data_IF_308384199266
#
_entry.id   IF_308384199266
#
_cell.length_a   1.000
_cell.length_b   1.000
_cell.length_c   1.000
_cell.angle_alpha   90.00
_cell.angle_beta   90.00
_cell.angle_gamma   90.00
#
_symmetry.space_group_name_H-M   'P 1'
#
loop_
_entity.id
_entity.type
_entity.pdbx_description
1 polymer ?
#
# COMPACT_ATOMS: atom_id res chain seq x y z
N UNK A 1 -22.40 18.89 20.38
CA UNK A 1 -21.91 17.81 19.81
C UNK A 1 -23.28 16.78 20.41
N UNK A 2 -23.59 16.22 18.89
CA UNK A 2 -25.10 15.18 18.79
C UNK A 2 -24.36 13.99 19.68
N UNK A 3 -24.97 13.53 20.68
CA UNK A 3 -24.66 12.67 21.56
C UNK A 3 -24.88 11.51 20.37
N UNK A 4 -24.00 10.18 20.62
CA UNK A 4 -24.42 8.89 20.35
C UNK A 4 -25.61 8.82 20.41
N UNK A 5 -26.86 7.97 19.67
CA UNK A 5 -27.79 7.56 19.98
C UNK A 5 -27.88 6.16 19.43
N UNK A 6 -29.22 5.63 20.06
CA UNK A 6 -29.73 4.61 20.19
C UNK A 6 -29.74 3.63 18.67
N UNK A 7 -30.12 4.85 17.79
CA UNK A 7 -30.09 4.84 16.51
C UNK A 7 -28.75 4.26 15.81
N UNK A 8 -27.40 5.00 16.21
CA UNK A 8 -25.96 5.05 15.69
C UNK A 8 -25.58 3.56 16.29
N UNK A 9 -25.91 3.58 17.59
CA UNK A 9 -25.31 2.16 18.18
C UNK A 9 -25.63 0.83 16.94
N UNK A 10 -27.26 1.06 17.00
CA UNK A 10 -27.99 0.35 16.41
C UNK A 10 -27.12 -0.31 14.79
N UNK A 11 -27.05 0.96 13.88
CA UNK A 11 -26.29 0.61 12.80
C UNK A 11 -24.74 0.58 13.13
N UNK A 12 -24.12 0.69 14.23
CA UNK A 12 -22.80 0.10 14.24
C UNK A 12 -22.85 -0.91 14.35
N UNK A 13 -23.49 -1.77 15.28
CA UNK A 13 -23.99 -3.19 15.71
C UNK A 13 -24.13 -4.13 14.49
N UNK A 14 -25.08 -3.28 13.44
CA UNK A 14 -25.16 -4.25 12.17
C UNK A 14 -23.92 -4.54 11.28
N UNK A 15 -23.39 -3.17 11.47
CA UNK A 15 -22.00 -2.96 10.62
C UNK A 15 -21.25 -3.94 10.98
N UNK A 16 -20.99 -3.93 12.05
CA UNK A 16 -20.06 -4.96 12.98
C UNK A 16 -20.37 -6.51 12.61
N UNK A 17 -21.79 -6.77 12.60
CA UNK A 17 -22.15 -8.17 12.37
C UNK A 17 -22.03 -8.22 10.91
N UNK A 18 -22.18 -7.52 9.90
CA UNK A 18 -21.99 -8.01 8.37
C UNK A 18 -20.56 -7.77 8.03
N UNK A 19 -19.45 -7.67 9.02
CA UNK A 19 -17.72 -7.57 8.58
C UNK A 19 -17.68 -8.67 9.73
N UNK A 20 -18.36 -9.79 10.45
CA UNK A 20 -17.83 -11.04 11.09
C UNK A 20 -18.31 -12.41 9.58
N UNK A 21 -17.20 -13.13 10.14
CA UNK A 21 -17.19 -14.05 9.33
C UNK A 21 -18.07 -15.00 10.21
N UNK A 22 -19.23 -15.31 9.89
CA UNK A 22 -19.78 -16.41 11.14
C UNK A 22 -19.52 -17.69 10.67
N UNK A 23 -19.47 -18.22 9.39
CA UNK A 23 -19.37 -19.27 8.84
C UNK A 23 -18.62 -19.28 7.46
N UNK A 24 -17.62 -20.29 7.58
CA UNK A 24 -16.86 -20.59 6.39
C UNK A 24 -16.93 -21.96 5.89
N UNK A 25 -17.11 -22.15 4.56
CA UNK A 25 -16.82 -23.30 4.03
C UNK A 25 -15.61 -23.48 3.22
N UNK A 26 -14.62 -24.45 4.43
CA UNK A 26 -13.19 -25.19 4.50
C UNK A 26 -13.50 -26.04 2.89
N UNK A 27 -12.45 -26.29 2.24
CA UNK A 27 -11.75 -27.37 1.25
C UNK A 27 -12.40 -28.30 1.64
N UNK A 28 -13.18 -29.22 0.75
CA UNK A 28 -13.63 -30.52 1.28
C UNK A 28 -15.20 -30.72 1.24
N UNK A 29 -15.80 -29.90 1.38
CA UNK A 29 -17.11 -29.91 1.53
C UNK A 29 -17.67 -29.48 2.95
N UNK A 30 -16.60 -29.29 4.01
CA UNK A 30 -16.77 -28.85 5.22
C UNK A 30 -17.05 -27.36 5.52
N UNK A 31 -18.13 -27.00 6.82
CA UNK A 31 -18.15 -25.89 7.09
C UNK A 31 -17.50 -25.91 8.46
N UNK A 32 -17.23 -24.57 8.87
CA UNK A 32 -16.61 -24.21 10.00
C UNK A 32 -17.42 -22.89 10.74
N UNK A 33 -17.21 -23.05 12.04
CA UNK A 33 -18.01 -21.91 12.78
C UNK A 33 -17.12 -21.14 14.07
N UNK A 34 -16.31 -21.82 14.00
CA UNK A 34 -14.97 -21.51 15.14
C UNK A 34 -14.36 -20.28 14.54
N UNK A 35 -13.75 -19.16 15.46
CA UNK A 35 -13.44 -18.55 15.15
C UNK A 35 -11.78 -18.82 14.76
N UNK A 36 -11.02 -19.90 15.59
CA UNK A 36 -10.03 -19.75 15.15
C UNK A 36 -9.47 -20.73 13.94
N UNK A 37 -10.99 -21.57 13.53
CA UNK A 37 -10.31 -22.13 12.45
C UNK A 37 -10.57 -21.89 11.33
N UNK A 38 -11.63 -20.57 11.32
CA UNK A 38 -11.67 -19.51 10.35
C UNK A 38 -10.81 -18.73 9.79
N UNK A 39 -10.14 -17.98 11.06
CA UNK A 39 -9.21 -17.21 11.30
C UNK A 39 -7.63 -17.90 10.54
N UNK A 40 -8.01 -19.47 10.94
CA UNK A 40 -6.92 -19.86 10.21
C UNK A 40 -6.83 -20.27 8.69
N UNK A 41 -7.46 -20.58 8.88
CA UNK A 41 -8.77 -20.93 6.76
C UNK A 41 -8.19 -19.64 6.28
N UNK A 42 -8.85 -18.42 6.40
CA UNK A 42 -8.10 -17.32 5.87
C UNK A 42 -6.65 -16.34 5.85
N UNK A 43 -6.22 -16.98 7.44
CA UNK A 43 -4.63 -16.47 6.89
C UNK A 43 -4.17 -17.55 5.74
N UNK A 44 -3.82 -18.69 5.66
CA UNK A 44 -3.62 -20.01 4.84
C UNK A 44 -3.90 -19.67 3.29
N UNK A 45 -5.52 -19.13 3.14
CA UNK A 45 -5.71 -18.18 1.77
C UNK A 45 -5.34 -17.43 1.62
N UNK A 46 -5.08 -16.65 2.32
CA UNK A 46 -4.45 -15.49 1.87
C UNK A 46 -3.09 -15.26 1.37
N UNK A 47 -2.17 -16.51 2.89
CA UNK A 47 -1.05 -16.22 2.45
C UNK A 47 -0.80 -17.50 0.75
N UNK A 48 -1.19 -18.40 0.11
CA UNK A 48 -1.18 -18.81 -0.68
C UNK A 48 -1.67 -18.08 -2.02
N UNK A 49 -3.38 -17.36 -1.67
CA UNK A 49 -3.06 -16.39 -2.93
C UNK A 49 -1.75 -15.15 -3.36
N UNK A 50 -0.85 -14.41 -1.80
CA UNK A 50 0.03 -13.69 -2.51
C UNK A 50 0.94 -14.24 -2.46
N UNK A 51 1.00 -15.77 -2.53
CA UNK A 51 2.42 -16.55 -3.22
C UNK A 51 2.77 -16.20 -4.79
N UNK A 52 3.55 -15.73 -4.76
CA UNK A 52 3.89 -15.44 -6.31
C UNK A 52 4.04 -17.05 -7.29
N UNK A 53 3.63 -17.15 -8.40
CA UNK A 53 3.50 -17.77 -8.92
C UNK A 53 4.58 -18.41 -10.05
N UNK A 54 5.28 -17.00 -10.65
CA UNK A 54 6.02 -16.39 -11.25
C UNK A 54 7.30 -16.99 -11.51
N UNK A 55 7.69 -17.64 -12.89
CA UNK A 55 8.66 -18.32 -13.23
C UNK A 55 9.17 -17.36 -14.49
N UNK A 56 10.44 -16.71 -13.96
CA UNK A 56 11.47 -15.98 -14.94
C UNK A 56 11.88 -16.68 -15.85
N UNK A 57 11.44 -16.33 -17.51
CA UNK A 57 11.85 -16.48 -18.71
C UNK A 57 12.74 -15.09 -18.72
N UNK A 58 14.28 -15.44 -18.90
CA UNK A 58 15.12 -14.23 -18.95
C UNK A 58 15.40 -13.74 -20.27
N UNK A 59 15.05 -14.46 -21.25
CA UNK A 59 14.71 -14.32 -22.91
C UNK A 59 13.51 -13.07 -22.71
N UNK A 60 12.67 -13.08 -22.49
CA UNK A 60 11.56 -12.61 -22.24
C UNK A 60 11.73 -10.59 -21.43
N UNK A 61 12.62 -11.06 -20.32
CA UNK A 61 12.68 -10.04 -19.72
C UNK A 61 14.09 -9.04 -20.40
N UNK A 62 14.65 -9.47 -21.24
CA UNK A 62 16.01 -9.07 -21.60
C UNK A 62 15.72 -8.66 -23.31
N UNK A 63 14.34 -9.24 -23.65
CA UNK A 63 13.51 -8.22 -24.65
C UNK A 63 12.77 -6.92 -24.21
N UNK A 64 12.20 -7.37 -23.19
CA UNK A 64 11.43 -6.48 -22.21
C UNK A 64 12.33 -5.01 -22.41
N UNK A 65 13.06 -4.75 -21.28
CA UNK A 65 14.22 -4.22 -20.62
C UNK A 65 15.24 -3.74 -21.87
N UNK A 66 14.75 -3.82 -23.23
CA UNK A 66 15.93 -3.25 -24.28
C UNK A 66 14.88 -2.02 -24.71
N UNK A 67 15.81 -0.67 -24.42
CA UNK A 67 15.59 0.29 -25.12
C UNK A 67 13.97 0.99 -24.55
N UNK A 68 14.26 0.60 -22.60
CA UNK A 68 13.80 1.52 -21.67
C UNK A 68 14.12 2.71 -21.78
N UNK A 69 13.37 4.04 -21.12
CA UNK A 69 13.44 4.91 -21.03
C UNK A 69 14.91 4.93 -19.59
N UNK A 70 15.66 6.03 -19.55
CA UNK A 70 16.15 6.02 -17.99
C UNK A 70 16.73 6.98 -17.31
N UNK A 71 16.13 6.97 -16.46
CA UNK A 71 16.01 7.81 -15.16
C UNK A 71 17.76 8.33 -15.16
N UNK A 72 17.61 9.74 -15.18
CA UNK A 72 19.04 10.64 -15.35
C UNK A 72 19.94 10.29 -14.26
N UNK A 73 20.61 10.66 -13.70
CA UNK A 73 21.66 10.58 -12.86
C UNK A 73 21.27 12.17 -11.69
N UNK A 74 20.70 13.16 -12.21
CA UNK A 74 20.34 14.47 -11.84
C UNK A 74 18.81 13.78 -11.00
N UNK A 75 18.41 12.65 -11.41
CA UNK A 75 16.93 13.02 -11.58
C UNK A 75 16.58 11.84 -9.89
N UNK A 76 17.74 10.49 -10.46
CA UNK A 76 18.13 9.87 -9.18
C UNK A 76 18.45 10.79 -7.96
N UNK A 77 19.29 11.76 -7.86
CA UNK A 77 19.85 12.25 -6.92
C UNK A 77 18.49 13.69 -6.55
N UNK A 78 17.69 13.64 -7.12
CA UNK A 78 16.21 14.39 -6.80
C UNK A 78 15.48 13.16 -5.93
N UNK A 79 15.41 12.27 -6.39
CA UNK A 79 14.78 11.26 -5.60
C UNK A 79 15.48 10.80 -4.21
N UNK A 80 16.89 10.65 -4.26
CA UNK A 80 17.41 10.43 -3.18
C UNK A 80 17.80 11.36 -2.11
N UNK A 81 17.24 12.86 -2.44
CA UNK A 81 17.61 13.81 -1.83
C UNK A 81 17.08 13.84 -0.13
N UNK A 82 16.95 13.84 0.92
CA UNK A 82 16.58 14.67 2.26
C UNK A 82 15.07 14.52 2.14
N UNK A 83 14.31 14.00 2.97
CA UNK A 83 12.74 14.48 3.10
C UNK A 83 13.11 15.58 3.71
N UNK A 84 12.14 16.37 3.27
CA UNK A 84 11.56 17.81 3.74
C UNK A 84 10.33 18.13 4.62
N UNK A 85 10.08 18.78 5.39
CA UNK A 85 8.47 19.13 6.31
C UNK A 85 7.67 19.59 5.35
N UNK A 86 7.78 20.41 4.63
CA UNK A 86 6.95 20.57 2.56
C UNK A 86 6.59 19.61 2.49
N UNK A 87 7.40 18.70 2.45
CA UNK A 87 6.72 17.63 1.38
C UNK A 87 5.53 16.56 1.99
N UNK A 88 5.92 16.32 3.27
CA UNK A 88 5.59 15.50 4.21
C UNK A 88 4.10 16.27 4.06
N UNK A 89 4.02 17.46 4.40
CA UNK A 89 2.57 18.26 4.69
C UNK A 89 2.08 18.33 3.56
N UNK A 90 2.15 18.51 2.61
CA UNK A 90 1.27 18.41 1.06
C UNK A 90 1.19 17.12 0.76
N UNK A 91 1.61 16.00 1.20
CA UNK A 91 1.29 14.62 0.67
C UNK A 91 0.23 14.23 2.19
N UNK A 92 0.58 14.80 3.15
CA UNK A 92 -0.58 14.87 4.39
C UNK A 92 -1.85 15.68 3.62
N UNK A 93 -1.76 16.65 3.29
CA UNK A 93 -2.79 17.45 2.94
C UNK A 93 -3.76 16.70 1.55
N UNK A 94 -3.26 16.17 0.65
CA UNK A 94 -3.84 15.74 -0.38
C UNK A 94 -4.70 14.59 0.35
N UNK A 95 -4.42 13.67 1.46
CA UNK A 95 -5.25 12.77 1.89
C UNK A 95 -6.62 12.79 2.60
N UNK A 96 -7.59 11.99 2.11
CA UNK A 96 -9.12 12.06 2.19
C UNK A 96 -9.12 11.77 3.79
N UNK A 97 -10.16 11.98 4.53
CA UNK A 97 -10.85 12.40 5.95
C UNK A 97 -10.95 11.15 6.04
N UNK A 98 -11.97 10.59 7.10
CA UNK A 98 -12.82 9.61 7.51
C UNK A 98 -12.58 8.07 7.03
N UNK A 99 -10.82 7.99 6.93
CA UNK A 99 -10.35 6.91 7.06
C UNK A 99 -10.12 6.33 8.04
N UNK A 100 -10.35 4.74 8.17
CA UNK A 100 -9.50 3.91 9.29
C UNK A 100 -8.11 4.01 9.41
N UNK A 101 -7.68 4.67 10.92
CA UNK A 101 -6.26 4.63 10.99
C UNK A 101 -5.29 3.00 10.98
N UNK A 102 -4.37 3.12 11.19
CA UNK A 102 -3.81 1.84 11.58
C UNK A 102 -3.58 1.15 12.98
N UNK A 103 -2.51 1.00 13.49
CA UNK A 103 -2.79 -0.03 14.73
C UNK A 103 -2.55 0.70 15.99
N UNK A 104 -1.81 2.47 15.77
CA UNK A 104 -2.07 3.35 16.85
C UNK A 104 -3.54 3.78 16.81
N UNK A 105 -4.15 3.53 16.26
CA UNK A 105 -5.45 5.03 15.85
C UNK A 105 -5.45 5.95 15.74
N UNK A 106 -4.38 6.67 14.98
CA UNK A 106 -3.90 7.98 14.76
C UNK A 106 -4.59 8.10 12.95
N UNK A 107 -5.59 8.88 12.80
CA UNK A 107 -5.93 9.18 11.98
C UNK A 107 -5.59 10.47 10.78
N UNK A 108 -5.54 10.36 9.95
CA UNK A 108 -5.05 11.73 8.97
C UNK A 108 -5.52 13.12 9.55
N UNK A 109 -7.20 13.03 10.08
CA UNK A 109 -7.15 14.19 10.97
C UNK A 109 -6.23 14.96 12.21
N UNK A 110 -5.96 13.54 12.88
CA UNK A 110 -5.38 14.12 13.95
C UNK A 110 -4.09 15.02 13.44
N UNK A 111 -3.32 14.44 12.48
CA UNK A 111 -2.21 14.75 11.82
C UNK A 111 -2.08 15.95 11.33
N UNK A 112 -2.99 16.54 10.86
CA UNK A 112 -3.49 17.49 9.83
C UNK A 112 -3.76 18.60 11.24
N UNK A 113 -4.19 18.15 12.14
CA UNK A 113 -4.47 18.98 13.45
C UNK A 113 -3.21 19.55 14.15
N UNK A 114 -2.43 18.31 14.29
CA UNK A 114 -1.14 18.92 14.94
C UNK A 114 0.31 18.65 14.19
N UNK A 115 -0.14 19.55 13.04
CA UNK A 115 1.12 19.27 12.13
C UNK A 115 2.08 19.82 12.68
N UNK A 116 1.81 21.61 13.46
CA UNK A 116 2.81 22.16 13.70
C UNK A 116 3.16 21.89 14.92
N UNK A 117 2.93 20.76 15.74
CA UNK A 117 3.53 19.99 17.05
C UNK A 117 4.06 18.93 16.27
N UNK A 118 3.67 18.17 15.99
CA UNK A 118 4.26 16.71 15.25
C UNK A 118 5.36 16.72 14.06
N UNK A 119 4.84 17.67 12.92
CA UNK A 119 5.65 17.73 11.87
C UNK A 119 7.43 17.67 11.71
N UNK A 120 7.81 18.02 12.71
CA UNK A 120 9.22 18.08 12.83
C UNK A 120 9.73 16.48 13.27
N UNK A 121 9.46 16.37 14.44
CA UNK A 121 9.15 14.89 14.72
C UNK A 121 9.32 13.87 14.16
N UNK A 122 8.22 13.86 13.20
CA UNK A 122 8.14 13.01 12.22
C UNK A 122 9.26 12.71 11.13
N UNK A 123 9.33 14.13 10.48
CA UNK A 123 10.72 13.91 9.66
C UNK A 123 11.62 13.66 10.33
N UNK A 124 12.38 13.75 11.32
CA UNK A 124 13.46 13.19 12.36
C UNK A 124 13.10 11.39 12.48
N UNK A 125 11.92 11.26 12.46
CA UNK A 125 11.64 9.95 12.91
C UNK A 125 12.06 8.73 11.08
N UNK A 126 11.65 9.97 10.02
CA UNK A 126 11.52 8.96 8.89
C UNK A 126 12.96 9.37 8.21
N UNK A 127 13.69 10.51 8.43
CA UNK A 127 14.95 10.44 7.90
C UNK A 127 15.99 9.55 9.05
N UNK A 128 16.02 9.10 9.97
CA UNK A 128 16.36 8.12 10.76
C UNK A 128 16.06 6.55 10.34
N UNK A 129 14.71 6.58 9.56
CA UNK A 129 14.48 5.58 9.08
C UNK A 129 15.08 4.87 7.72
N UNK A 130 15.39 6.58 7.03
CA UNK A 130 16.25 6.50 5.35
C UNK A 130 17.49 5.92 5.67
N UNK A 131 17.73 7.02 6.63
CA UNK A 131 19.47 6.41 7.16
C UNK A 131 19.89 5.00 7.59
N UNK A 132 19.01 4.63 8.41
CA UNK A 132 18.87 3.34 8.70
C UNK A 132 18.50 2.33 8.35
N UNK A 133 17.88 2.47 7.17
CA UNK A 133 17.30 1.46 6.00
C UNK A 133 16.21 0.67 7.27
N UNK A 134 15.30 0.90 7.90
CA UNK A 134 14.72 0.49 8.81
C UNK A 134 13.20 0.99 9.05
N UNK A 135 12.37 0.60 8.60
CA UNK A 135 11.36 1.70 9.27
C UNK A 135 10.69 1.20 10.75
N UNK A 136 10.07 1.85 11.96
CA UNK A 136 9.58 1.72 12.74
C UNK A 136 8.54 0.79 12.87
N UNK A 137 8.54 -0.28 13.65
CA UNK A 137 7.64 -1.44 13.78
C UNK A 137 6.22 -0.86 13.53
N UNK A 138 6.05 -0.21 13.97
CA UNK A 138 4.39 0.26 13.69
C UNK A 138 3.88 0.85 11.96
N UNK A 139 5.33 1.21 11.48
CA UNK A 139 5.29 1.38 10.09
C UNK A 139 5.11 0.01 9.32
N UNK A 140 5.59 -1.28 10.00
CA UNK A 140 5.86 -2.37 9.23
C UNK A 140 4.77 -2.98 9.32
N UNK A 141 3.97 -2.80 10.11
CA UNK A 141 2.77 -3.63 10.66
C UNK A 141 1.83 -3.71 10.19
N UNK A 142 0.33 -3.99 9.89
CA UNK A 142 -1.15 -3.46 9.31
C UNK A 142 -2.03 -4.63 10.26
N UNK A 143 -3.23 -3.79 10.84
CA UNK A 143 -4.13 -4.29 10.84
C UNK A 143 -4.76 -5.51 9.85
N UNK A 144 -5.22 -6.68 9.23
CA UNK A 144 -5.56 -6.99 8.16
C UNK A 144 -7.46 -7.09 8.35
N UNK A 145 -8.03 -6.38 7.84
CA UNK A 145 -9.30 -6.63 8.30
C UNK A 145 -10.39 -7.47 6.95
N UNK A 146 -11.55 -8.20 6.87
CA UNK A 146 -11.84 -8.82 5.53
C UNK A 146 -13.09 -7.96 5.55
N UNK A 147 -13.23 -7.46 4.10
CA UNK A 147 -14.61 -6.85 3.72
C UNK A 147 -15.85 -7.77 2.74
N UNK A 148 -16.58 -7.74 3.01
CA UNK A 148 -17.92 -8.66 2.48
C UNK A 148 -18.19 -8.26 1.17
N UNK A 149 -17.88 -8.73 0.16
CA UNK A 149 -18.02 -8.48 -1.47
C UNK A 149 -19.17 -9.16 -2.03
N UNK A 150 -19.89 -8.95 -2.91
CA UNK A 150 -21.03 -9.70 -3.24
C UNK A 150 -20.89 -11.21 -3.98
N UNK A 151 -22.23 -11.92 -3.70
CA UNK A 151 -21.68 -13.53 -3.31
C UNK A 151 -22.25 -14.52 -2.08
N UNK A 152 -21.83 -15.61 -1.92
CA UNK A 152 -21.80 -16.62 -0.95
C UNK A 152 -20.48 -16.23 0.10
N UNK A 153 -20.97 -15.56 0.91
CA UNK A 153 -19.95 -15.21 2.07
C UNK A 153 -19.94 -16.02 2.97
N UNK A 154 -20.29 -17.52 2.54
CA UNK A 154 -19.47 -18.71 3.16
C UNK A 154 -18.07 -18.86 2.59
N UNK A 155 -17.63 -18.38 1.42
CA UNK A 155 -17.05 -18.22 0.41
C UNK A 155 -15.87 -17.61 0.79
N UNK A 156 -14.66 -17.53 1.44
CA UNK A 156 -13.25 -16.67 1.26
C UNK A 156 -12.99 -15.69 0.27
N UNK A 157 -13.13 -16.28 -0.88
CA UNK A 157 -13.07 -15.67 -2.27
C UNK A 157 -13.40 -14.23 -2.14
N UNK A 158 -14.75 -14.34 -1.64
CA UNK A 158 -15.72 -13.21 -1.75
C UNK A 158 -15.37 -12.47 -0.56
N UNK A 159 -14.61 -12.30 0.52
CA UNK A 159 -13.73 -11.20 1.12
C UNK A 159 -12.59 -10.77 0.41
N UNK A 160 -12.76 -9.40 0.70
CA UNK A 160 -11.39 -8.47 0.57
C UNK A 160 -10.81 -8.40 1.46
N UNK A 161 -9.52 -8.61 1.42
CA UNK A 161 -8.40 -8.48 2.41
C UNK A 161 -8.00 -6.93 2.83
N UNK A 162 -8.20 -5.87 3.71
CA UNK A 162 -7.74 -4.67 3.69
C UNK A 162 -6.51 -4.11 4.81
N UNK A 163 -5.59 -3.69 4.48
CA UNK A 163 -4.32 -3.39 5.49
C UNK A 163 -4.69 -2.12 5.90
N UNK A 164 -4.93 -2.03 7.15
CA UNK A 164 -5.15 -0.78 7.76
C UNK A 164 -3.47 -0.44 8.49
N UNK A 165 -3.05 0.61 7.94
CA UNK A 165 -1.64 1.10 7.65
C UNK A 165 -1.57 2.43 8.42
N UNK A 166 -0.22 2.37 9.83
CA UNK A 166 -0.53 3.46 10.21
C UNK A 166 -0.41 4.97 9.18
N UNK A 167 -0.87 5.77 9.62
CA UNK A 167 -1.25 7.19 8.81
C UNK A 167 0.30 8.12 8.39
N UNK A 168 1.31 7.97 9.57
CA UNK A 168 2.59 8.31 9.22
C UNK A 168 3.58 7.56 8.26
N UNK A 169 3.15 6.07 8.01
CA UNK A 169 3.79 5.35 6.73
C UNK A 169 3.36 6.06 5.50
N UNK A 170 1.98 6.13 5.54
CA UNK A 170 1.22 6.83 4.63
C UNK A 170 1.63 7.98 4.22
N UNK A 171 1.98 8.69 4.75
CA UNK A 171 2.41 9.86 4.64
C UNK A 171 4.25 9.90 3.97
N UNK A 172 4.74 9.40 4.55
CA UNK A 172 5.66 8.89 3.98
C UNK A 172 5.81 8.31 2.59
N UNK A 173 5.43 7.22 2.21
CA UNK A 173 4.39 6.54 0.61
C UNK A 173 4.11 7.50 0.32
N UNK A 174 3.36 8.30 0.45
CA UNK A 174 2.97 9.33 -0.77
C UNK A 174 3.43 10.07 -0.83
N UNK A 175 4.51 10.86 -0.37
CA UNK A 175 6.02 11.54 -0.32
C UNK A 175 6.50 11.28 -1.45
N UNK A 176 7.25 10.02 -0.92
CA UNK A 176 8.05 9.06 -2.54
C UNK A 176 7.53 8.71 -3.81
N UNK A 177 6.34 8.39 -3.64
CA UNK A 177 5.05 8.30 -4.54
C UNK A 177 4.84 9.71 -5.57
N UNK A 178 5.26 11.00 -4.93
CA UNK A 178 4.99 12.12 -5.86
C UNK A 178 6.31 12.30 -5.72
N UNK A 179 7.25 12.35 -5.62
CA UNK A 179 8.68 12.54 -6.00
C UNK A 179 9.13 11.72 -7.22
N UNK A 180 8.50 10.06 -6.71
CA UNK A 180 8.65 9.02 -8.37
C UNK A 180 8.01 9.48 -9.24
N UNK A 181 6.42 10.43 -9.57
CA UNK A 181 5.50 10.66 -10.16
C UNK A 181 6.40 11.98 -11.13
N UNK A 182 6.44 13.07 -10.43
CA UNK A 182 7.05 14.28 -10.53
C UNK A 182 8.14 14.19 -12.23
N UNK A 183 9.11 13.25 -11.72
CA UNK A 183 10.10 12.88 -12.45
C UNK A 183 9.33 11.71 -13.59
N UNK A 184 8.73 10.67 -13.34
CA UNK A 184 7.95 9.81 -14.57
C UNK A 184 7.29 11.28 -15.25
N UNK A 185 6.71 11.72 -14.83
CA UNK A 185 6.07 13.23 -15.92
C UNK A 185 6.90 13.75 -16.43
N UNK A 186 8.27 14.24 -15.90
CA UNK A 186 8.94 15.17 -16.46
C UNK A 186 10.07 14.25 -17.65
N UNK A 187 10.36 13.20 -17.73
CA UNK A 187 11.55 12.39 -18.01
C UNK A 187 10.78 11.62 -19.57
N UNK A 188 9.42 11.25 -19.10
CA UNK A 188 9.16 9.83 -19.85
C UNK A 188 8.04 10.97 -21.26
N UNK A 189 7.72 11.95 -20.41
CA UNK A 189 7.28 13.05 -21.95
C UNK A 189 8.04 13.19 -22.37
N UNK A 190 9.17 13.86 -22.39
CA UNK A 190 10.70 14.41 -23.22
C UNK A 190 10.87 13.26 -24.01
N UNK A 191 11.54 12.58 -23.20
CA UNK A 191 12.05 10.90 -23.85
C UNK A 191 11.51 10.63 -25.27
N UNK A 192 10.12 10.58 -24.88
CA UNK A 192 9.62 9.60 -25.95
C UNK A 192 8.78 10.73 -27.08
N UNK A 193 8.72 11.89 -26.84
CA UNK A 193 8.16 13.09 -26.95
C UNK A 193 6.86 12.61 -28.05
N UNK A 194 5.66 12.03 -26.93
CA UNK A 194 4.51 11.61 -27.02
C UNK A 194 3.68 11.96 -26.08
N UNK A 195 2.55 12.99 -26.31
CA UNK A 195 1.27 12.68 -25.06
C UNK A 195 0.91 11.98 -24.15
N UNK A 196 1.31 11.32 -23.15
CA UNK A 196 1.85 9.87 -22.02
C UNK A 196 0.28 9.47 -21.94
N UNK A 197 -0.20 8.42 -22.82
CA UNK A 197 -1.49 8.37 -22.21
C UNK A 197 -0.78 6.84 -21.73
N UNK A 198 -1.44 6.81 -20.06
CA UNK A 198 -1.71 5.73 -19.09
C UNK A 198 -2.86 5.01 -19.45
N UNK A 199 -2.27 4.02 -20.41
CA UNK A 199 -3.18 2.72 -20.15
C UNK A 199 -3.27 1.63 -19.04
N UNK A 200 -4.59 2.09 -18.27
CA UNK A 200 -4.59 1.00 -17.47
C UNK A 200 -5.50 0.00 -17.71
N UNK A 201 -4.33 -1.06 -17.78
CA UNK A 201 -5.19 -2.25 -18.27
C UNK A 201 -5.16 -3.09 -16.93
N UNK A 202 -6.36 -2.95 -16.76
CA UNK A 202 -7.03 -3.69 -15.50
C UNK A 202 -6.61 -5.51 -15.82
N UNK A 203 -5.98 -5.71 -14.82
CA UNK A 203 -5.38 -7.17 -15.06
C UNK A 203 -6.14 -7.79 -13.48
N UNK A 204 -6.78 -8.96 -13.31
CA UNK A 204 -7.30 -9.26 -12.45
C UNK A 204 -6.46 -9.80 -11.16
N UNK A 205 -6.78 -9.08 -10.28
CA UNK A 205 -6.14 -9.01 -8.67
C UNK A 205 -4.45 -8.91 -9.51
N UNK A 206 -4.17 -7.91 -10.25
CA UNK A 206 -2.67 -7.39 -10.55
C UNK A 206 -2.06 -7.16 -9.24
N UNK A 207 -2.61 -6.17 -8.03
CA UNK A 207 -2.29 -5.97 -6.60
C UNK A 207 -1.75 -7.47 -5.50
N UNK A 208 -2.24 -8.36 -6.14
CA UNK A 208 -2.66 -9.51 -5.10
C UNK A 208 -1.32 -10.17 -5.14
N UNK A 209 -1.17 -9.92 -6.50
CA UNK A 209 0.12 -10.85 -7.05
C UNK A 209 1.37 -10.09 -7.97
N UNK A 210 1.90 -9.70 -7.47
CA UNK A 210 2.91 -8.43 -7.83
C UNK A 210 4.05 -9.50 -7.50
N UNK A 211 5.25 -9.68 -8.30
CA UNK A 211 6.27 -10.46 -8.25
C UNK A 211 7.62 -9.40 -7.76
N UNK A 212 7.56 -9.58 -6.64
CA UNK A 212 8.43 -7.93 -6.30
C UNK A 212 9.96 -8.20 -6.97
N UNK A 213 10.53 -9.17 -6.70
CA UNK A 213 11.75 -9.53 -8.06
C UNK A 213 11.73 -9.02 -9.41
N UNK A 214 10.53 -9.51 -10.05
CA UNK A 214 10.34 -8.59 -11.06
C UNK A 214 10.34 -6.88 -11.08
N UNK A 215 9.65 -6.65 -10.42
CA UNK A 215 9.29 -5.21 -10.20
C UNK A 215 10.48 -4.53 -9.68
N UNK A 216 11.70 -5.01 -9.03
CA UNK A 216 12.63 -4.60 -8.39
C UNK A 216 13.66 -4.72 -9.56
N UNK A 217 13.46 -5.52 -10.19
CA UNK A 217 14.68 -5.48 -11.87
C UNK A 217 13.92 -4.40 -12.81
N UNK A 218 13.01 -4.72 -12.69
CA UNK A 218 12.19 -3.24 -13.93
C UNK A 218 12.14 -2.20 -13.83
N UNK A 219 12.84 -2.39 -12.03
CA UNK A 219 12.61 -0.57 -11.54
C UNK A 219 14.66 -0.02 -11.99
N UNK A 220 15.06 -1.33 -11.75
CA UNK A 220 16.44 -1.62 -12.03
C UNK A 220 17.49 -0.84 -13.69
N UNK A 221 15.85 -1.42 -14.45
CA UNK A 221 16.31 -1.71 -15.70
C UNK A 221 15.78 -0.29 -16.02
N UNK A 222 14.84 0.70 -15.23
CA UNK A 222 14.63 1.69 -15.73
C UNK A 222 15.54 2.54 -15.20
N UNK A 223 16.95 2.59 -14.63
CA UNK A 223 18.03 3.21 -13.89
C UNK A 223 17.79 3.89 -12.60
N UNK A 224 16.24 3.16 -12.64
CA UNK A 224 16.51 3.80 -10.64
C UNK A 224 17.54 3.45 -9.92
N UNK A 225 18.36 4.27 -9.19
CA UNK A 225 18.89 4.42 -8.13
C UNK A 225 19.18 2.49 -7.13
N UNK A 226 20.12 2.15 -6.69
CA UNK A 226 20.52 0.63 -5.88
C UNK A 226 19.57 1.45 -4.41
N UNK A 227 19.64 2.29 -3.91
CA UNK A 227 19.73 3.19 -2.82
C UNK A 227 18.03 3.50 -2.35
N UNK A 228 17.49 4.05 -3.57
CA UNK A 228 16.48 4.04 -3.44
C UNK A 228 15.46 3.07 -3.43
N UNK A 229 15.50 1.96 -4.50
CA UNK A 229 15.27 0.38 -4.17
C UNK A 229 15.46 -0.24 -2.98
N UNK A 230 16.61 0.15 -2.31
CA UNK A 230 16.65 -0.41 -1.19
C UNK A 230 15.49 0.29 -0.32
N UNK A 231 15.21 1.74 0.03
CA UNK A 231 14.31 2.34 0.76
C UNK A 231 13.10 1.85 -0.10
N UNK A 232 12.97 0.96 -0.74
CA UNK A 232 11.34 0.99 -0.74
C UNK A 232 10.87 -0.55 -0.70
N UNK A 233 12.46 -1.54 -0.34
CA UNK A 233 12.23 -2.80 0.26
C UNK A 233 11.91 -2.81 1.21
#
# INVERSE_FOLDING_TARGET
>A
MDAPSKYFFGLEKKNGQSRLIHTLHTGNGQYTTHTDEIRRYATDFYQDLYRSGHRDSKELLDIFYQGLPKVSSEDNAALEGPLVQEELHAALNTMPGGKAPGIDGLPVEFYKFFWKELGEDLLEVLEESCRERCLPLSSRRAVITLLPKKGDLQDIKNWRPVSLLCTDYKVMSEALANRLRDIMDSDVSRSLSVDLGLISLDQEKAFDRVEHQYLWKTLEAFGLSPSLIAMMK
#
